data_IF_079366367388
#
_entry.id   IF_079366367388
#
_cell.length_a   1.000
_cell.length_b   1.000
_cell.length_c   1.000
_cell.angle_alpha   90.00
_cell.angle_beta   90.00
_cell.angle_gamma   90.00
#
_symmetry.space_group_name_H-M   'P 1'
#
loop_
_entity.id
_entity.type
_entity.pdbx_description
1 polymer ?
#
# COMPACT_ATOMS: atom_id res chain seq x y z
N UNK A 1 7.09 -2.45 -16.84
CA UNK A 1 6.74 -3.25 -16.09
C UNK A 1 7.37 -3.05 -14.65
N UNK A 2 8.71 -2.37 -15.02
CA UNK A 2 10.01 -2.70 -14.19
C UNK A 2 9.42 -1.29 -13.20
N UNK A 3 9.25 0.03 -13.46
CA UNK A 3 9.18 1.00 -12.85
C UNK A 3 7.65 0.89 -11.99
N UNK A 4 6.61 -0.41 -12.57
CA UNK A 4 5.58 -0.72 -11.70
C UNK A 4 5.92 -1.30 -10.45
N UNK A 5 7.08 -2.54 -10.53
CA UNK A 5 7.56 -2.78 -9.54
C UNK A 5 7.81 -1.55 -8.35
N UNK A 6 8.79 -0.73 -9.00
CA UNK A 6 9.19 0.32 -8.45
C UNK A 6 8.65 1.16 -7.42
N UNK A 7 7.79 1.58 -8.11
CA UNK A 7 6.51 2.26 -7.23
C UNK A 7 5.82 1.24 -5.84
N UNK A 8 5.78 -0.05 -6.31
CA UNK A 8 5.22 -0.84 -4.89
C UNK A 8 6.42 -1.36 -4.01
N UNK A 9 7.36 -0.69 -4.14
CA UNK A 9 8.69 -1.11 -3.08
C UNK A 9 8.92 0.10 -2.46
N UNK A 10 7.97 1.46 -3.57
CA UNK A 10 8.44 2.50 -2.62
C UNK A 10 7.15 2.80 -1.55
N UNK A 11 5.55 2.12 -2.10
CA UNK A 11 4.74 2.43 -0.97
C UNK A 11 5.10 0.99 0.18
N UNK A 12 5.55 0.13 -0.50
CA UNK A 12 5.98 -0.81 1.37
C UNK A 12 7.19 0.24 1.98
N UNK A 13 8.37 1.25 1.42
CA UNK A 13 8.90 1.66 2.11
C UNK A 13 8.27 2.91 3.13
N UNK A 14 7.26 3.05 2.48
CA UNK A 14 6.51 4.31 3.39
C UNK A 14 5.56 3.78 4.18
N UNK A 15 5.03 2.79 4.21
CA UNK A 15 3.74 2.27 5.33
C UNK A 15 4.89 1.07 6.11
N UNK A 16 6.12 0.96 6.05
CA UNK A 16 7.42 0.32 6.98
C UNK A 16 7.98 1.51 7.94
N UNK A 17 7.96 2.65 7.07
CA UNK A 17 8.60 3.83 7.51
C UNK A 17 7.67 4.30 9.04
N UNK A 18 6.12 4.76 7.92
CA UNK A 18 4.72 4.95 9.48
C UNK A 18 4.76 3.94 10.99
N UNK A 19 4.78 2.61 10.03
CA UNK A 19 4.47 1.80 10.95
C UNK A 19 5.83 1.57 12.23
N UNK A 20 7.33 2.30 11.99
CA UNK A 20 8.06 2.68 12.85
C UNK A 20 7.56 3.38 13.78
N UNK A 21 6.79 4.89 13.19
CA UNK A 21 6.79 5.79 13.71
C UNK A 21 5.99 5.91 14.74
N UNK A 22 5.06 5.07 14.48
CA UNK A 22 3.60 4.81 15.23
C UNK A 22 4.16 3.97 16.45
N UNK A 23 4.93 3.00 16.38
CA UNK A 23 5.18 2.15 17.10
C UNK A 23 6.37 3.00 18.24
N UNK A 24 7.58 3.86 17.51
CA UNK A 24 8.66 4.56 18.30
C UNK A 24 7.65 5.40 19.28
N UNK A 25 6.78 6.29 18.90
CA UNK A 25 5.74 7.54 19.66
C UNK A 25 5.39 7.08 20.78
N UNK A 26 5.48 8.07 21.63
CA UNK A 26 4.76 8.04 23.16
C UNK A 26 3.80 8.57 22.77
N UNK A 27 3.57 9.61 22.55
CA UNK A 27 2.62 10.81 22.29
C UNK A 27 2.27 11.21 20.42
N UNK A 28 0.96 11.10 20.55
CA UNK A 28 0.31 11.51 19.32
C UNK A 28 0.72 13.23 18.66
N UNK A 29 -0.18 13.78 17.67
CA UNK A 29 0.00 14.76 17.37
C UNK A 29 -1.35 15.89 17.91
N UNK A 30 -1.96 15.20 18.59
CA UNK A 30 -2.95 15.80 19.51
C UNK A 30 -2.33 15.90 21.06
N UNK A 31 -1.17 15.56 21.48
CA UNK A 31 -0.51 15.71 22.72
C UNK A 31 -0.92 14.36 23.54
N UNK A 32 -1.97 13.20 23.16
CA UNK A 32 -2.64 12.12 23.53
C UNK A 32 -1.48 11.12 23.99
N UNK A 33 -1.10 10.87 25.20
CA UNK A 33 -0.54 9.50 25.28
C UNK A 33 -0.79 7.83 24.41
N UNK A 34 0.03 7.43 23.84
CA UNK A 34 0.15 6.17 23.12
C UNK A 34 -0.12 5.11 24.00
N UNK A 35 -0.97 4.07 24.59
CA UNK A 35 -1.02 3.02 24.96
C UNK A 35 -1.10 2.28 23.88
N UNK A 36 -0.44 1.18 24.82
CA UNK A 36 -0.25 -0.64 23.22
C UNK A 36 -1.44 -0.03 22.67
N UNK A 37 -2.96 -0.39 23.55
CA UNK A 37 -3.92 -0.68 23.10
C UNK A 37 -4.02 0.26 21.41
N UNK A 38 -4.21 1.51 22.24
CA UNK A 38 -4.06 2.93 20.99
C UNK A 38 -3.36 2.45 19.39
N UNK A 39 -1.57 1.96 20.03
CA UNK A 39 -1.16 1.52 18.93
C UNK A 39 -1.65 0.65 18.51
N UNK A 40 -2.08 -0.92 19.18
CA UNK A 40 -2.83 -1.56 18.08
C UNK A 40 -3.56 -1.23 17.09
N UNK A 41 -4.30 -0.34 17.55
CA UNK A 41 -5.57 0.07 16.79
C UNK A 41 -4.94 1.13 15.74
N UNK A 42 -4.37 1.80 15.68
CA UNK A 42 -3.67 2.85 14.59
C UNK A 42 -2.68 1.56 13.76
N UNK A 43 -1.86 0.88 14.49
CA UNK A 43 -1.41 -0.23 13.25
C UNK A 43 -2.68 -1.40 12.13
N UNK A 44 -3.59 -1.50 13.14
CA UNK A 44 -4.97 -1.81 12.29
C UNK A 44 -5.35 -1.35 11.13
N UNK A 45 -5.17 0.21 11.49
CA UNK A 45 -6.04 1.17 10.43
C UNK A 45 -4.58 1.54 9.71
N UNK A 46 -3.39 1.31 9.90
CA UNK A 46 -2.53 1.14 8.80
C UNK A 46 -2.51 0.30 7.90
N UNK A 47 -2.75 -0.79 8.56
CA UNK A 47 -2.60 -2.35 8.03
C UNK A 47 -4.14 -2.36 7.11
N UNK A 48 -5.53 -1.54 7.08
CA UNK A 48 -6.64 -1.63 6.27
C UNK A 48 -6.22 -0.77 5.24
N UNK A 49 -5.39 0.62 5.70
CA UNK A 49 -4.86 1.22 4.36
C UNK A 49 -3.99 0.79 3.50
N UNK A 50 -3.33 -0.05 3.75
CA UNK A 50 -2.09 -0.67 2.87
C UNK A 50 -3.07 -1.85 2.05
N UNK A 51 -3.52 -2.61 2.68
CA UNK A 51 -4.80 -3.43 1.86
C UNK A 51 -5.52 -2.80 1.21
N UNK A 52 -6.05 -1.33 1.16
CA UNK A 52 -6.85 -0.78 0.21
C UNK A 52 -5.73 -0.91 -1.49
N UNK A 53 -4.94 0.23 -0.40
CA UNK A 53 -3.88 0.27 -1.46
C UNK A 53 -3.19 -0.85 -2.66
N UNK A 54 -3.18 -2.02 -1.65
CA UNK A 54 -3.06 -3.02 -2.72
C UNK A 54 -3.85 -3.63 -3.70
N UNK A 55 -4.97 -3.58 -3.06
CA UNK A 55 -6.59 -4.07 -4.02
C UNK A 55 -6.62 -3.08 -5.08
N UNK A 56 -6.66 -1.63 -5.08
CA UNK A 56 -6.40 -0.97 -6.41
C UNK A 56 -5.60 -1.33 -7.15
N UNK A 57 -4.09 -0.98 -6.63
CA UNK A 57 -3.02 -2.00 -7.46
C UNK A 57 -3.08 -3.23 -8.13
N UNK A 58 -3.62 -4.46 -7.51
CA UNK A 58 -4.27 -5.14 -8.60
C UNK A 58 -4.65 -4.93 -9.37
N UNK A 59 -6.12 -4.29 -9.19
CA UNK A 59 -7.12 -4.40 -9.85
C UNK A 59 -6.53 -3.77 -11.11
N UNK A 60 -5.60 -2.47 -11.29
CA UNK A 60 -5.27 -1.26 -12.17
C UNK A 60 -3.89 -2.67 -13.03
N UNK A 61 -3.49 -3.30 -12.52
CA UNK A 61 -2.42 -4.50 -12.99
C UNK A 61 -3.32 -5.46 -13.59
N UNK A 62 -4.35 -5.76 -13.17
CA UNK A 62 -5.11 -7.07 -14.47
C UNK A 62 -6.13 -6.24 -15.19
N UNK A 63 -6.23 -5.07 -15.58
CA UNK A 63 -6.88 -4.21 -16.43
C UNK A 63 -5.38 -4.16 -17.55
N UNK A 64 -4.21 -3.87 -16.96
CA UNK A 64 -3.13 -3.50 -18.01
C UNK A 64 -3.29 -4.62 -18.55
N UNK A 65 -2.55 -5.65 -18.14
CA UNK A 65 -2.33 -6.77 -18.65
C UNK A 65 -3.51 -7.11 -19.26
N UNK A 66 -4.79 -7.65 -18.97
CA UNK A 66 -5.73 -7.82 -20.02
C UNK A 66 -5.50 -6.73 -21.66
N UNK A 67 -5.41 -5.50 -21.03
CA UNK A 67 -5.67 -4.20 -22.42
C UNK A 67 -4.46 -4.66 -23.69
N UNK A 68 -3.06 -5.28 -22.48
CA UNK A 68 -2.50 -5.57 -23.69
C UNK A 68 -2.19 -7.23 -24.13
N UNK A 69 -2.99 -8.09 -23.71
CA UNK A 69 -2.93 -9.56 -24.35
C UNK A 69 -4.36 -9.20 -25.39
N UNK A 70 -5.44 -8.32 -25.71
CA UNK A 70 -6.09 -8.40 -26.26
C UNK A 70 -5.94 -7.44 -27.49
N UNK A 71 -4.74 -6.59 -27.52
CA UNK A 71 -3.71 -6.11 -28.37
C UNK A 71 -3.29 -6.78 -29.45
N UNK A 72 -2.34 -7.69 -28.32
CA UNK A 72 -1.53 -8.78 -29.11
C UNK A 72 -2.42 -9.56 -29.97
N UNK A 73 -3.45 -10.31 -29.47
CA UNK A 73 -4.52 -10.79 -31.02
C UNK A 73 -4.69 -10.40 -31.63
N UNK A 74 -5.36 -9.12 -31.79
CA UNK A 74 -6.01 -8.48 -32.90
C UNK A 74 -4.38 -8.42 -33.60
N UNK A 75 -3.36 -7.90 -33.55
CA UNK A 75 -2.34 -7.65 -34.52
C UNK A 75 -2.29 -9.54 -35.06
N UNK A 76 -2.26 -10.38 -34.50
CA UNK A 76 -2.00 -11.31 -35.25
C UNK A 76 -2.95 -12.43 -35.66
N UNK A 77 -4.50 -11.52 -36.48
CA UNK A 77 -5.57 -11.57 -37.02
C UNK A 77 -5.48 -11.23 -38.17
#
# INVERSE_FOLDING_TARGET
MKIWWAINIVWLFIFGALAILIGARNVDGAGVVQTPEIKMITFVILGIALIVVVLIQLIFLYFVRKSTANQLTKRLS
#
